data_IF_906702540692
#
_entry.id   IF_906702540692
#
_cell.length_a   1.000
_cell.length_b   1.000
_cell.length_c   1.000
_cell.angle_alpha   90.00
_cell.angle_beta   90.00
_cell.angle_gamma   90.00
#
_symmetry.space_group_name_H-M   'P 1'
#
loop_
_entity.id
_entity.type
_entity.pdbx_description
1 polymer ?
#
# COMPACT_ATOMS: atom_id res chain seq x y z
N UNK A 1 25.19 -3.20 -4.45
CA UNK A 1 26.47 -2.18 -4.02
C UNK A 1 25.72 -0.49 -3.86
N UNK A 2 25.66 -0.11 -2.93
CA UNK A 2 25.75 1.73 -2.85
C UNK A 2 26.86 2.29 -3.52
N UNK A 3 25.88 2.69 -4.46
CA UNK A 3 27.04 4.11 -5.49
C UNK A 3 25.38 4.92 -5.40
N UNK A 4 26.01 6.14 -5.41
CA UNK A 4 25.32 7.64 -5.91
C UNK A 4 23.57 7.76 -5.15
N UNK A 5 23.52 6.90 -3.52
CA UNK A 5 22.67 7.79 -2.29
C UNK A 5 21.17 7.40 -2.99
N UNK A 6 20.79 6.57 -4.52
CA UNK A 6 19.80 6.62 -5.23
C UNK A 6 19.52 4.76 -5.06
N UNK A 7 19.65 4.36 -3.49
CA UNK A 7 19.66 3.59 -3.29
C UNK A 7 18.30 2.79 -1.91
N UNK A 8 17.29 3.59 -1.82
CA UNK A 8 15.90 3.19 -0.65
C UNK A 8 15.39 2.12 -1.20
N UNK A 9 14.74 1.87 -2.53
CA UNK A 9 14.13 0.74 -2.49
C UNK A 9 14.58 -0.75 -2.82
N UNK A 10 15.80 -0.87 -3.13
CA UNK A 10 17.14 -1.93 -3.26
C UNK A 10 17.13 -2.45 -2.26
N UNK A 11 17.15 -1.17 -1.33
CA UNK A 11 18.04 -1.87 0.26
C UNK A 11 16.78 -2.19 0.98
N UNK A 12 15.52 -1.89 1.21
CA UNK A 12 14.44 -1.93 1.99
C UNK A 12 14.29 -3.84 0.94
N UNK A 13 14.16 -4.06 0.35
CA UNK A 13 13.41 -5.16 -0.37
C UNK A 13 14.45 -6.01 -0.26
N UNK A 14 15.60 -6.23 -0.11
CA UNK A 14 17.04 -7.44 -0.04
C UNK A 14 17.27 -7.40 1.73
N UNK A 15 16.78 -6.32 2.32
CA UNK A 15 16.83 -6.60 4.38
C UNK A 15 16.31 -7.50 4.28
N UNK A 16 14.51 -6.85 4.13
CA UNK A 16 13.67 -7.62 4.16
C UNK A 16 13.12 -9.25 3.67
N UNK A 17 13.98 -9.32 2.20
CA UNK A 17 13.76 -10.80 2.01
C UNK A 17 15.19 -11.45 2.95
N UNK A 18 16.06 -10.63 3.19
CA UNK A 18 16.86 -11.72 4.43
C UNK A 18 16.57 -12.02 5.61
N UNK A 19 15.76 -11.57 6.02
CA UNK A 19 15.23 -11.37 6.96
C UNK A 19 13.88 -12.68 7.25
N UNK A 20 13.22 -12.47 6.09
CA UNK A 20 12.28 -13.45 5.76
C UNK A 20 12.96 -15.00 5.60
N UNK A 21 14.20 -15.08 4.68
CA UNK A 21 15.27 -16.16 4.91
C UNK A 21 15.62 -16.41 6.20
N UNK A 22 15.55 -15.80 7.34
CA UNK A 22 16.05 -15.86 8.13
C UNK A 22 14.70 -16.93 9.20
N UNK A 23 13.67 -16.06 9.14
CA UNK A 23 12.76 -16.85 9.72
C UNK A 23 11.99 -17.67 9.15
N UNK A 24 12.44 -18.46 8.12
CA UNK A 24 11.99 -19.84 7.29
C UNK A 24 10.72 -19.49 6.30
N UNK A 25 10.59 -17.70 5.33
CA UNK A 25 9.66 -17.70 4.66
C UNK A 25 10.48 -17.38 3.70
N UNK A 26 9.95 -17.98 2.31
CA UNK A 26 9.85 -17.91 0.96
C UNK A 26 9.71 -16.50 0.75
N UNK A 27 10.32 -15.61 -0.03
CA UNK A 27 10.92 -14.40 -0.24
C UNK A 27 11.22 -14.40 -1.54
N UNK A 28 10.90 -13.70 -2.69
CA UNK A 28 11.23 -13.28 -3.89
C UNK A 28 11.53 -11.85 -4.05
N UNK A 29 12.38 -11.15 -4.98
CA UNK A 29 12.56 -10.03 -4.65
C UNK A 29 12.31 -9.64 -6.02
N UNK A 30 11.67 -8.41 -6.52
CA UNK A 30 11.15 -8.12 -7.81
C UNK A 30 11.79 -6.57 -7.92
N UNK A 31 12.08 -6.57 -9.67
CA UNK A 31 12.17 -5.18 -9.41
C UNK A 31 11.17 -4.94 -10.82
N UNK A 32 10.38 -3.31 -10.97
CA UNK A 32 10.24 -2.83 -12.16
C UNK A 32 9.77 -1.28 -11.97
N UNK A 33 8.76 -0.80 -12.15
CA UNK A 33 8.84 0.48 -12.27
C UNK A 33 7.37 0.51 -11.54
N UNK A 34 7.43 1.81 -10.51
CA UNK A 34 6.45 2.24 -9.89
C UNK A 34 6.33 3.23 -10.50
N UNK A 35 4.61 3.77 -10.20
CA UNK A 35 3.80 4.81 -10.55
C UNK A 35 3.68 5.66 -9.32
N UNK A 36 4.06 7.11 -9.89
CA UNK A 36 3.15 8.12 -8.32
C UNK A 36 2.68 9.24 -9.41
N UNK A 37 1.47 9.40 -9.14
CA UNK A 37 0.78 10.52 -9.55
C UNK A 37 1.70 11.95 -9.93
N UNK A 38 2.17 12.41 -9.08
CA UNK A 38 2.96 13.35 -9.20
C UNK A 38 4.30 13.03 -9.67
N UNK A 39 5.35 12.13 -9.80
CA UNK A 39 6.62 12.15 -10.45
C UNK A 39 6.84 10.77 -11.63
N UNK A 40 5.58 10.48 -12.14
CA UNK A 40 5.78 9.75 -12.88
C UNK A 40 6.13 8.68 -13.01
N UNK A 41 7.03 7.69 -14.17
CA UNK A 41 7.65 5.96 -13.42
C UNK A 41 8.75 6.02 -12.95
N UNK A 42 8.97 5.72 -11.78
CA UNK A 42 10.29 5.53 -11.37
C UNK A 42 10.31 4.19 -11.69
N UNK A 43 11.79 3.27 -11.47
CA UNK A 43 12.04 2.32 -11.22
C UNK A 43 12.27 1.89 -9.75
N UNK A 44 11.49 0.65 -9.67
CA UNK A 44 11.02 0.63 -8.14
C UNK A 44 11.82 -1.42 -7.81
N UNK A 45 11.56 -1.74 -6.60
CA UNK A 45 11.48 -3.12 -6.20
C UNK A 45 10.85 -3.55 -4.61
N UNK A 46 10.02 -4.56 -4.59
CA UNK A 46 9.59 -5.11 -3.54
C UNK A 46 9.60 -6.57 -3.41
N UNK A 47 8.76 -6.95 -2.83
CA UNK A 47 8.71 -8.30 -2.60
C UNK A 47 7.44 -9.00 -2.31
N UNK A 48 7.92 -10.29 -2.86
CA UNK A 48 6.46 -11.51 -3.04
C UNK A 48 6.78 -12.46 -1.90
N UNK A 49 6.09 -12.45 -0.95
CA UNK A 49 6.12 -13.78 0.14
C UNK A 49 5.33 -14.84 0.05
N UNK A 50 6.03 -15.70 0.42
CA UNK A 50 5.04 -17.41 0.49
C UNK A 50 4.85 -17.67 2.01
N UNK A 51 3.13 -17.03 2.88
CA UNK A 51 2.60 -17.81 3.62
C UNK A 51 1.72 -18.31 3.35
N UNK A 52 1.34 -19.58 3.99
CA UNK A 52 0.44 -20.74 3.97
C UNK A 52 0.29 -21.21 2.37
N UNK A 53 1.59 -21.08 1.69
CA UNK A 53 1.10 -21.78 0.17
C UNK A 53 0.84 -20.44 -0.56
N UNK A 54 0.37 -19.70 0.07
CA UNK A 54 -0.17 -18.57 -0.59
C UNK A 54 1.05 -17.63 -1.08
N UNK A 55 0.77 -16.60 -2.25
CA UNK A 55 1.88 -15.50 -2.39
C UNK A 55 1.03 -13.87 -2.20
N UNK A 56 1.90 -12.97 -1.31
CA UNK A 56 1.56 -11.93 -1.10
C UNK A 56 2.60 -10.70 -1.84
N UNK A 57 1.80 -9.89 -2.03
CA UNK A 57 2.87 -8.53 -2.00
C UNK A 57 3.45 -8.01 -1.09
N UNK A 58 4.64 -7.37 -0.78
CA UNK A 58 5.04 -6.79 0.20
C UNK A 58 5.57 -5.38 -0.38
N UNK A 59 5.40 -4.39 -0.46
CA UNK A 59 6.46 -3.25 -0.77
C UNK A 59 6.63 -2.52 0.54
N UNK A 60 7.59 -3.19 1.47
CA UNK A 60 8.33 -1.88 2.53
C UNK A 60 9.36 -0.68 2.46
N UNK A 61 8.24 -0.26 1.16
CA UNK A 61 9.52 0.92 1.07
C UNK A 61 8.75 2.60 1.57
N UNK A 62 6.84 1.52 -0.06
CA UNK A 62 5.91 2.74 0.62
C UNK A 62 5.28 2.59 2.06
N UNK A 63 5.87 1.83 2.80
CA UNK A 63 5.69 1.55 4.26
C UNK A 63 6.38 2.16 5.37
N UNK A 64 8.06 3.44 4.42
CA UNK A 64 8.20 3.95 5.19
C UNK A 64 8.22 5.69 5.30
N UNK A 65 7.46 6.43 6.13
CA UNK A 65 7.26 7.68 6.03
C UNK A 65 8.17 8.62 5.68
N UNK A 66 9.55 8.26 5.97
CA UNK A 66 11.06 9.05 4.66
C UNK A 66 10.74 9.12 3.58
N UNK A 67 10.14 8.26 3.11
CA UNK A 67 10.61 8.10 1.48
C UNK A 67 8.97 8.31 1.02
N UNK A 68 7.38 8.03 1.71
CA UNK A 68 6.83 8.36 1.36
C UNK A 68 6.59 10.32 1.34
N UNK A 69 7.23 10.40 2.09
CA UNK A 69 7.10 12.21 2.24
C UNK A 69 8.26 12.77 1.02
N UNK A 70 9.51 11.79 1.15
CA UNK A 70 10.33 12.30 -0.09
C UNK A 70 9.64 12.13 -1.85
N UNK A 71 8.46 11.33 -1.97
CA UNK A 71 8.42 11.26 -2.88
C UNK A 71 6.63 11.96 -3.03
N UNK A 72 6.01 11.79 -2.34
CA UNK A 72 4.39 12.75 -2.43
C UNK A 72 4.69 14.11 -1.77
N UNK A 73 5.68 14.68 -1.24
CA UNK A 73 5.91 16.33 -0.43
C UNK A 73 5.29 16.25 0.89
N UNK A 74 4.36 15.30 1.36
CA UNK A 74 3.52 14.96 2.41
C UNK A 74 4.73 14.25 3.56
N UNK A 75 4.53 15.24 4.62
CA UNK A 75 4.86 14.69 5.79
C UNK A 75 4.19 14.07 7.19
N UNK A 76 3.88 12.57 6.31
CA UNK A 76 3.44 11.26 7.34
C UNK A 76 4.48 11.34 7.92
N UNK A 77 4.47 10.51 9.15
CA UNK A 77 5.11 10.78 10.99
C UNK A 77 4.97 9.18 11.06
N UNK A 78 3.61 8.53 10.40
CA UNK A 78 3.25 7.26 10.58
C UNK A 78 3.42 6.18 9.50
N UNK A 79 4.20 4.86 10.35
CA UNK A 79 4.41 4.02 9.04
C UNK A 79 2.88 3.43 8.55
N UNK A 80 3.25 3.41 6.79
CA UNK A 80 2.22 3.13 6.69
C UNK A 80 2.55 1.14 5.92
N UNK A 81 0.86 0.83 6.02
CA UNK A 81 0.89 -0.63 6.07
C UNK A 81 0.15 -1.20 4.49
N UNK A 82 -0.12 0.03 3.61
CA UNK A 82 -1.18 -0.22 2.40
C UNK A 82 -0.57 -1.44 1.49
N UNK A 83 0.77 -1.35 1.39
CA UNK A 83 1.57 -2.79 0.74
C UNK A 83 2.02 -3.65 1.74
N UNK A 84 0.97 -4.31 2.83
CA UNK A 84 1.33 -5.50 3.30
C UNK A 84 0.48 -6.57 3.01
N UNK A 85 1.61 -7.17 2.51
CA UNK A 85 0.69 -8.61 2.19
C UNK A 85 -0.71 -8.24 1.06
N UNK A 86 -0.93 -7.92 0.30
CA UNK A 86 -1.78 -7.37 -0.73
C UNK A 86 -1.65 -8.47 -1.87
N UNK A 87 -3.05 -8.58 -2.59
CA UNK A 87 -3.33 -8.74 -3.83
C UNK A 87 -2.51 -8.66 -4.69
N UNK A 88 -2.35 -8.66 -6.10
CA UNK A 88 -1.81 -8.43 -7.18
C UNK A 88 -2.79 -7.19 -7.63
N UNK A 89 -3.80 -7.43 -7.35
CA UNK A 89 -5.38 -6.35 -8.13
C UNK A 89 -4.68 -4.96 -7.45
N UNK A 90 -3.64 -5.34 -5.86
CA UNK A 90 -3.74 -4.03 -5.68
C UNK A 90 -2.32 -3.17 -5.99
N UNK A 91 -1.43 -4.13 -6.12
CA UNK A 91 0.08 -4.03 -6.06
C UNK A 91 0.10 -3.57 -7.57
N UNK A 92 -0.80 -4.29 -8.91
CA UNK A 92 -0.06 -3.77 -10.45
C UNK A 92 -0.81 -2.51 -10.42
N UNK A 93 -2.14 -1.85 -9.80
CA UNK A 93 -2.54 -0.32 -9.61
C UNK A 93 -1.10 0.79 -10.16
N UNK A 94 -0.50 0.32 -9.70
CA UNK A 94 0.70 1.12 -9.41
C UNK A 94 2.47 0.43 -9.57
N UNK A 95 2.02 -0.70 -9.98
CA UNK A 95 3.29 -1.61 -9.70
C UNK A 95 3.52 -2.28 -11.23
N UNK A 96 4.54 -2.20 -11.85
CA UNK A 96 4.68 -3.24 -13.15
C UNK A 96 5.89 -3.70 -13.26
N UNK A 97 6.00 -5.06 -12.92
CA UNK A 97 7.02 -6.19 -13.12
C UNK A 97 8.26 -6.24 -14.39
N UNK A 98 8.98 -5.90 -13.77
CA UNK A 98 10.15 -6.41 -15.11
C UNK A 98 9.98 -7.73 -15.58
N UNK A 99 9.11 -7.51 -17.06
CA UNK A 99 8.98 -9.04 -17.57
C UNK A 99 10.64 -10.11 -18.81
N UNK A 100 11.49 -8.91 -18.52
CA UNK A 100 12.97 -9.17 -19.35
C UNK A 100 14.17 -8.66 -18.21
N UNK A 101 14.95 -9.30 -18.21
CA UNK A 101 16.09 -9.28 -18.18
C UNK A 101 17.27 -8.00 -18.95
N UNK A 102 16.68 -8.02 -20.18
CA UNK A 102 16.99 -7.17 -21.50
C UNK A 102 17.50 -5.96 -20.70
N UNK A 103 16.97 -4.91 -20.16
CA UNK A 103 17.15 -3.85 -19.72
C UNK A 103 18.00 -3.56 -18.55
N UNK A 104 19.00 -4.46 -18.39
CA UNK A 104 19.99 -4.20 -17.50
C UNK A 104 21.37 -4.71 -18.32
N UNK A 105 21.46 -5.50 -19.09
CA UNK A 105 22.90 -6.53 -19.69
C UNK A 105 22.89 -5.92 -20.63
N UNK A 106 22.47 -4.94 -21.58
CA UNK A 106 22.76 -4.17 -23.02
C UNK A 106 22.89 -5.23 -24.18
N UNK A 107 23.35 -4.28 -25.12
CA UNK A 107 23.15 -5.02 -26.37
C UNK A 107 24.17 -6.41 -26.66
N UNK A 108 23.87 -7.41 -25.78
CA UNK A 108 24.51 -9.08 -26.62
C UNK A 108 24.56 -9.50 -27.59
N UNK A 109 25.40 -9.73 -28.58
CA UNK A 109 25.48 -10.07 -29.65
C UNK A 109 25.11 -11.54 -30.32
N UNK A 110 24.59 -12.01 -29.07
CA UNK A 110 23.75 -13.23 -29.20
C UNK A 110 22.77 -13.79 -28.36
N UNK A 111 21.00 -12.72 -28.37
CA UNK A 111 20.28 -13.16 -27.09
C UNK A 111 19.48 -14.04 -27.51
N UNK A 112 19.27 -14.55 -26.43
CA UNK A 112 18.29 -15.37 -26.47
C UNK A 112 16.44 -14.86 -25.20
N UNK A 113 15.74 -14.25 -25.17
CA UNK A 113 14.62 -13.89 -24.14
C UNK A 113 14.69 -14.71 -23.07
N UNK A 114 14.96 -14.20 -21.89
CA UNK A 114 14.46 -14.85 -20.97
C UNK A 114 13.31 -14.30 -19.92
N UNK A 115 12.27 -14.86 -20.14
CA UNK A 115 10.79 -13.36 -19.48
C UNK A 115 11.04 -14.73 -17.98
N UNK A 116 10.50 -13.19 -16.97
CA UNK A 116 10.36 -13.58 -16.02
C UNK A 116 8.87 -14.01 -15.82
N UNK A 117 8.90 -14.66 -15.13
CA UNK A 117 7.43 -15.22 -14.62
C UNK A 117 7.37 -15.15 -13.19
N UNK A 118 6.37 -14.12 -12.72
CA UNK A 118 6.55 -14.35 -10.87
C UNK A 118 4.84 -14.75 -10.94
N UNK A 119 4.82 -15.59 -9.40
CA UNK A 119 3.45 -16.64 -8.80
C UNK A 119 2.48 -15.47 -8.81
N UNK A 120 1.60 -15.56 -9.07
CA UNK A 120 -0.03 -15.06 -8.53
C UNK A 120 -0.31 -14.69 -7.18
N UNK A 121 -0.82 -13.36 -6.73
CA UNK A 121 -0.98 -12.91 -5.20
C UNK A 121 -2.57 -12.71 -5.58
N UNK A 122 -3.19 -13.96 -5.42
CA UNK A 122 -4.99 -13.68 -5.54
C UNK A 122 -5.21 -13.67 -4.48
N UNK A 123 -4.89 -13.71 -3.30
CA UNK A 123 -5.30 -14.01 -2.26
C UNK A 123 -5.28 -12.54 -1.11
N UNK A 124 -6.18 -11.69 -0.96
CA UNK A 124 -6.38 -10.71 -0.10
C UNK A 124 -6.52 -11.16 1.47
N UNK A 125 -6.42 -12.00 1.81
CA UNK A 125 -6.71 -12.15 3.24
C UNK A 125 -5.82 -11.49 5.11
N UNK A 126 -4.65 -12.02 4.46
CA UNK A 126 -3.51 -11.43 5.11
C UNK A 126 -3.06 -9.97 4.61
N UNK A 127 -4.18 -9.03 4.44
CA UNK A 127 -3.66 -7.89 3.94
C UNK A 127 -4.22 -7.11 5.26
N UNK A 128 -3.15 -6.14 5.64
CA UNK A 128 -3.18 -5.48 6.95
C UNK A 128 -4.84 -5.31 7.21
N UNK A 129 -5.56 -4.71 6.35
CA UNK A 129 -6.90 -3.88 6.58
C UNK A 129 -7.87 -4.59 6.40
N UNK A 130 -7.70 -5.67 5.94
CA UNK A 130 -8.38 -6.95 6.43
C UNK A 130 -9.00 -7.84 7.36
N UNK A 131 -7.03 -8.37 7.93
CA UNK A 131 -7.02 -8.35 9.26
C UNK A 131 -7.27 -7.43 10.22
N UNK A 132 -7.16 -6.44 10.25
CA UNK A 132 -8.03 -5.48 11.00
C UNK A 132 -9.81 -4.49 10.98
N UNK A 133 -10.47 -5.63 10.44
CA UNK A 133 -11.55 -5.68 9.73
C UNK A 133 -12.61 -4.63 9.02
N UNK A 134 -11.23 -3.95 8.71
CA UNK A 134 -11.49 -2.35 8.23
C UNK A 134 -11.51 -2.05 6.53
N UNK A 135 -11.21 -3.23 5.92
CA UNK A 135 -11.67 -3.50 4.33
C UNK A 135 -13.14 -3.66 3.98
N UNK A 136 -13.18 -2.93 3.02
CA UNK A 136 -14.49 -2.60 2.46
C UNK A 136 -14.78 -3.09 1.17
N UNK A 137 -14.93 -4.05 0.73
CA UNK A 137 -15.38 -4.56 -0.69
C UNK A 137 -15.94 -3.38 -1.71
N UNK A 138 -17.05 -2.98 -0.96
CA UNK A 138 -18.38 -1.81 -1.79
C UNK A 138 -18.56 -0.42 -0.59
N UNK A 139 -18.91 0.60 -0.72
CA UNK A 139 -19.18 1.36 0.26
C UNK A 139 -20.80 1.28 1.02
N UNK A 140 -20.61 1.20 2.14
CA UNK A 140 -21.91 1.00 2.89
C UNK A 140 -21.87 1.64 4.08
N UNK A 141 -22.93 3.19 3.96
CA UNK A 141 -22.11 4.19 5.23
C UNK A 141 -22.21 3.46 5.98
N UNK A 142 -23.55 3.38 6.74
CA UNK A 142 -23.79 2.79 8.43
C UNK A 142 -22.69 1.65 8.64
N UNK A 143 -22.00 0.50 8.04
CA UNK A 143 -21.06 0.06 8.20
C UNK A 143 -19.63 0.38 8.10
N UNK A 144 -19.46 1.61 7.96
CA UNK A 144 -18.21 2.48 7.61
C UNK A 144 -18.36 3.90 9.05
N UNK A 145 -19.49 4.30 9.25
CA UNK A 145 -19.97 4.86 10.47
C UNK A 145 -19.58 3.86 11.83
N UNK A 146 -20.08 2.84 11.66
CA UNK A 146 -19.75 2.00 12.79
C UNK A 146 -18.43 1.54 12.89
N UNK A 147 -17.79 1.41 11.94
CA UNK A 147 -16.03 1.22 11.83
C UNK A 147 -15.27 2.09 12.63
N UNK A 148 -15.92 3.33 12.17
CA UNK A 148 -15.70 4.76 12.91
C UNK A 148 -15.97 5.01 14.29
N UNK A 149 -16.56 4.79 14.22
CA UNK A 149 -17.18 4.64 15.73
C UNK A 149 -16.24 3.53 16.93
N UNK A 150 -16.14 2.25 15.99
CA UNK A 150 -15.29 1.20 16.98
C UNK A 150 -14.32 1.39 16.82
N UNK A 151 -13.21 1.96 16.22
CA UNK A 151 -12.10 2.52 15.94
C UNK A 151 -11.95 3.94 17.06
N UNK A 152 -12.48 4.44 17.02
CA UNK A 152 -12.52 5.54 17.75
C UNK A 152 -12.55 4.95 19.80
N UNK A 153 -13.61 4.58 19.67
CA UNK A 153 -13.95 3.42 21.23
C UNK A 153 -12.93 2.52 21.53
N UNK A 154 -11.82 2.41 20.36
CA UNK A 154 -10.76 1.32 20.92
C UNK A 154 -9.72 2.62 21.72
N UNK A 155 -9.56 3.61 21.78
CA UNK A 155 -8.63 5.01 21.83
C UNK A 155 -7.71 5.14 20.80
N UNK A 156 -8.03 4.80 19.46
CA UNK A 156 -7.09 5.74 18.21
C UNK A 156 -7.41 6.81 18.01
N UNK A 157 -5.83 7.60 17.87
CA UNK A 157 -6.15 8.84 17.71
C UNK A 157 -6.29 9.19 16.25
N UNK A 158 -6.11 7.70 15.14
CA UNK A 158 -6.92 8.31 13.79
C UNK A 158 -7.45 6.99 13.67
N UNK A 159 -8.56 6.92 12.53
CA UNK A 159 -9.35 6.22 12.02
C UNK A 159 -8.61 5.60 10.34
N UNK A 160 -8.83 4.75 10.31
CA UNK A 160 -7.91 4.18 8.74
C UNK A 160 -9.08 2.99 7.97
N UNK A 161 -9.53 3.22 7.32
CA UNK A 161 -10.15 2.34 5.90
C UNK A 161 -9.48 2.21 4.92
N UNK A 162 -9.68 0.83 4.37
CA UNK A 162 -9.54 0.52 2.79
C UNK A 162 -10.69 0.19 2.20
N UNK A 163 -10.73 0.42 0.81
CA UNK A 163 -11.35 0.14 -0.08
C UNK A 163 -11.32 -0.96 -1.07
N UNK A 164 -12.10 -1.66 -1.42
CA UNK A 164 -11.79 -2.40 -2.78
C UNK A 164 -11.94 -1.69 -4.06
N UNK A 165 -12.60 -0.74 -4.05
CA UNK A 165 -12.95 -0.32 -5.72
C UNK A 165 -12.90 1.00 -5.40
N UNK A 166 -12.46 1.85 -6.52
CA UNK A 166 -12.61 3.44 -6.52
C UNK A 166 -13.73 4.04 -6.68
N UNK A 167 -14.83 3.39 -7.25
CA UNK A 167 -16.35 4.15 -6.29
C UNK A 167 -16.64 3.98 -5.06
N UNK A 168 -16.20 3.07 -4.31
CA UNK A 168 -16.05 2.74 -3.06
C UNK A 168 -15.54 4.19 -1.95
N UNK A 169 -14.24 3.90 -2.42
CA UNK A 169 -13.54 5.16 -2.02
C UNK A 169 -14.07 6.88 -2.78
N UNK A 170 -14.41 6.71 -3.41
CA UNK A 170 -15.06 8.42 -3.85
C UNK A 170 -16.00 8.58 -3.33
N UNK A 171 -17.10 7.66 -2.76
CA UNK A 171 -18.32 7.65 -2.03
C UNK A 171 -17.48 8.24 -0.68
N UNK A 172 -16.92 7.52 0.05
CA UNK A 172 -16.19 8.04 1.40
C UNK A 172 -15.59 9.48 1.46
N UNK A 173 -14.85 9.37 -0.07
CA UNK A 173 -14.41 11.02 0.13
C UNK A 173 -15.24 11.86 -0.21
N UNK A 174 -16.49 12.07 -1.29
CA UNK A 174 -18.11 12.67 -0.89
C UNK A 174 -18.71 12.78 0.30
N UNK A 175 -18.54 12.02 1.13
CA UNK A 175 -19.24 11.96 2.53
C UNK A 175 -18.42 12.58 3.52
N UNK A 176 -17.25 12.43 3.32
CA UNK A 176 -15.97 13.44 4.28
C UNK A 176 -15.63 14.88 4.01
N UNK A 177 -16.52 15.07 2.52
CA UNK A 177 -16.24 16.45 1.96
C UNK A 177 -17.65 17.71 2.51
N UNK A 178 -18.69 16.69 2.43
CA UNK A 178 -19.72 17.19 2.72
C UNK A 178 -19.85 17.81 4.05
N UNK A 179 -20.53 19.54 4.82
CA UNK A 179 -20.50 19.66 5.96
C UNK A 179 -21.76 19.39 6.38
N UNK A 180 -21.50 18.79 7.61
CA UNK A 180 -22.33 18.40 8.62
C UNK A 180 -23.04 16.97 8.59
N UNK A 181 -21.58 16.07 7.83
CA UNK A 181 -21.81 14.50 7.51
C UNK A 181 -22.44 13.69 8.81
N UNK A 182 -22.79 12.47 8.78
CA UNK A 182 -22.70 11.54 9.60
C UNK A 182 -21.59 11.39 9.99
N UNK A 183 -20.18 11.43 9.88
CA UNK A 183 -18.64 11.18 10.98
C UNK A 183 -18.77 12.11 11.84
N UNK A 184 -18.71 13.16 11.94
CA UNK A 184 -18.97 13.90 13.30
C UNK A 184 -19.50 13.26 14.24
N UNK A 185 -20.99 12.76 13.87
CA UNK A 185 -21.80 12.24 15.23
C UNK A 185 -21.11 10.72 15.38
N UNK A 186 -20.42 10.45 14.28
CA UNK A 186 -19.34 8.77 14.24
C UNK A 186 -18.09 8.64 15.22
N UNK A 187 -17.59 10.07 15.45
CA UNK A 187 -16.18 10.46 15.86
C UNK A 187 -16.66 10.88 17.15
N UNK A 188 -18.47 11.25 17.53
CA UNK A 188 -19.01 11.89 18.87
C UNK A 188 -18.85 13.37 19.04
N UNK A 189 -19.78 13.84 17.75
CA UNK A 189 -20.02 15.06 18.35
C UNK A 189 -18.70 16.10 18.05
N UNK A 190 -17.36 16.04 17.71
CA UNK A 190 -16.27 16.60 17.41
C UNK A 190 -16.46 17.59 16.77
N UNK A 191 -15.50 19.01 16.81
CA UNK A 191 -15.95 20.02 15.62
C UNK A 191 -15.16 20.33 14.47
N UNK A 192 -14.36 19.44 14.11
CA UNK A 192 -13.21 19.32 12.69
C UNK A 192 -12.32 17.99 13.24
N UNK A 193 -12.49 17.60 11.96
CA UNK A 193 -11.82 16.46 11.93
C UNK A 193 -10.81 16.63 10.17
N UNK A 194 -9.61 16.12 10.12
CA UNK A 194 -8.95 16.36 9.04
C UNK A 194 -9.02 14.71 8.32
N UNK A 195 -9.14 14.92 7.18
CA UNK A 195 -8.60 13.39 6.30
C UNK A 195 -7.96 13.69 5.23
N UNK A 196 -7.27 12.36 5.29
CA UNK A 196 -6.31 12.13 4.03
C UNK A 196 -6.76 10.81 3.13
N UNK A 197 -6.37 10.47 1.81
CA UNK A 197 -6.25 9.14 1.44
C UNK A 197 -5.19 9.13 0.22
N UNK A 198 -5.23 7.88 -0.06
CA UNK A 198 -3.83 7.34 -0.94
C UNK A 198 -4.90 6.56 -2.18
N UNK A 199 -4.69 6.97 -3.44
CA UNK A 199 -5.74 6.48 -4.69
C UNK A 199 -5.21 5.37 -4.82
N UNK A 200 -4.01 4.60 -4.68
CA UNK A 200 -3.25 3.71 -4.99
C UNK A 200 -3.77 2.68 -4.58
N UNK A 201 -4.29 2.87 -3.25
CA UNK A 201 -4.48 1.99 -2.20
C UNK A 201 -5.94 2.03 -1.72
N UNK A 202 -6.44 3.24 -2.13
CA UNK A 202 -7.76 3.16 -1.76
C UNK A 202 -7.95 3.60 -0.41
N UNK A 203 -6.86 3.74 0.54
CA UNK A 203 -7.05 3.83 1.67
C UNK A 203 -7.42 5.34 2.33
N UNK A 204 -8.05 5.33 2.97
CA UNK A 204 -8.66 6.89 4.17
C UNK A 204 -8.62 6.60 5.29
N UNK A 205 -8.31 7.90 5.46
CA UNK A 205 -7.53 8.37 7.01
C UNK A 205 -8.23 9.51 7.56
N UNK A 206 -8.87 9.18 8.77
CA UNK A 206 -9.15 10.50 9.65
C UNK A 206 -8.78 10.78 10.46
N UNK A 207 -7.77 11.70 11.11
CA UNK A 207 -7.22 12.53 11.63
C UNK A 207 -7.54 13.92 12.58
N UNK A 208 -6.72 14.27 13.42
CA UNK A 208 -6.58 15.91 14.11
C UNK A 208 -8.41 15.91 14.61
N UNK A 209 -8.94 15.32 14.88
CA UNK A 209 -10.49 15.49 15.41
C UNK A 209 -10.62 16.08 16.90
N UNK A 210 -10.93 17.22 17.22
CA UNK A 210 -11.44 17.51 18.71
C UNK A 210 -12.55 18.26 18.73
#
# INVERSE_FOLDING_TARGET
MLLDKKSVCAGYSRTFQYLCKKAGIDCIYVTGIAKNGQNGEFGHAWNLVKINGQYYGVDTTWGDPVFDQAISGEAHTDISYDYLCVPDEILERSRIADTDLLDYWGEEQYYEPRALTYPKCTDNSLNYYVQKGVYFTSFDEAAVLQSITDQRLQGTNKVVLQFGTAEAMQQMITLASTENNAIFQALGDVREYQYYYNDQTYTFELADWF
#
